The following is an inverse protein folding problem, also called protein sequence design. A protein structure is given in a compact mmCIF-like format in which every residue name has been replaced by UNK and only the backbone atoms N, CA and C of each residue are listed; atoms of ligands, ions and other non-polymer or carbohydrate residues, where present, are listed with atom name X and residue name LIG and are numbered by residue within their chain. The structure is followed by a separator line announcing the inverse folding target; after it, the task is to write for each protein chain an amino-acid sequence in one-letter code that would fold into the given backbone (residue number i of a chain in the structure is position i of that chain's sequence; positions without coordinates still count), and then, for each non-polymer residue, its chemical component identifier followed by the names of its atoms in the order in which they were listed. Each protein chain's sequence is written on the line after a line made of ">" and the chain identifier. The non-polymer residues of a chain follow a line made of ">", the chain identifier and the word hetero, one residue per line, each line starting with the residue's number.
data_IF_175161656290
#
_entry.id   IF_175161656290
#
_cell.length_a   1.000
_cell.length_b   1.000
_cell.length_c   1.000
_cell.angle_alpha   90.00
_cell.angle_beta   90.00
_cell.angle_gamma   90.00
#
_symmetry.space_group_name_H-M   'P 1'
#
loop_
_entity.id
_entity.type
_entity.pdbx_description
1 polymer ?
#
# COMPACT_ATOMS: atom_id res chain seq x y z
N UNK A 1 8.80 14.72 -2.72
CA UNK A 1 7.33 14.61 -2.33
C UNK A 1 7.24 13.97 -1.92
N UNK A 2 7.71 12.52 -1.46
CA UNK A 2 7.06 11.93 -0.46
C UNK A 2 7.01 12.61 0.92
N UNK A 3 8.07 13.38 1.34
CA UNK A 3 7.65 14.48 2.66
C UNK A 3 6.49 14.96 2.55
N UNK A 4 6.16 15.79 1.74
CA UNK A 4 4.99 16.90 1.44
C UNK A 4 3.59 15.45 1.78
N UNK A 5 3.38 14.30 0.97
CA UNK A 5 2.24 13.28 1.13
C UNK A 5 2.77 13.01 2.78
N UNK A 6 3.71 12.80 3.45
CA UNK A 6 3.65 11.84 4.55
C UNK A 6 3.28 13.30 5.07
N UNK A 7 3.51 14.74 5.27
CA UNK A 7 3.17 15.46 6.14
C UNK A 7 1.31 15.65 6.13
N UNK A 8 1.04 15.21 5.07
CA UNK A 8 -0.74 14.94 5.09
C UNK A 8 -1.30 14.39 5.59
N UNK A 9 -0.47 12.89 5.32
CA UNK A 9 -0.96 11.34 6.14
C UNK A 9 -0.46 10.84 7.49
N UNK A 10 0.47 11.77 7.92
CA UNK A 10 1.18 11.36 9.33
C UNK A 10 0.51 10.86 10.31
N UNK A 11 -0.77 11.59 10.31
CA UNK A 11 -1.98 11.63 11.48
C UNK A 11 -2.93 10.83 11.34
N UNK A 12 -3.24 9.97 10.18
CA UNK A 12 -4.04 8.97 9.59
C UNK A 12 -2.70 7.40 10.06
N UNK A 13 -1.39 7.65 9.88
CA UNK A 13 -0.71 6.69 10.56
C UNK A 13 -0.53 6.00 11.91
N UNK A 14 -0.10 4.68 11.86
CA UNK A 14 -0.37 4.70 13.66
C UNK A 14 0.94 5.21 14.03
N UNK A 15 1.31 6.28 14.82
CA UNK A 15 2.84 6.81 14.92
C UNK A 15 3.97 5.64 15.78
N UNK A 16 3.36 4.22 16.07
CA UNK A 16 4.19 3.15 16.36
C UNK A 16 3.30 2.37 16.07
N UNK A 17 4.26 0.79 15.33
CA UNK A 17 3.62 -0.49 14.66
C UNK A 17 4.51 -1.42 15.20
N UNK A 18 5.23 -2.18 14.27
CA UNK A 18 5.53 -3.52 14.86
C UNK A 18 6.49 -3.53 16.18
N UNK A 19 6.33 -4.40 17.16
CA UNK A 19 8.05 -3.89 18.40
C UNK A 19 7.91 -2.49 18.48
N UNK A 20 7.01 -1.90 18.62
CA UNK A 20 7.02 -0.14 18.88
C UNK A 20 8.12 0.46 18.11
N UNK A 21 8.19 0.16 16.89
CA UNK A 21 8.80 1.23 16.25
C UNK A 21 7.97 2.06 15.50
N UNK A 22 8.52 3.04 15.64
CA UNK A 22 8.25 4.62 15.29
C UNK A 22 7.98 4.61 13.64
N UNK A 23 6.78 4.86 13.12
CA UNK A 23 6.86 5.27 12.17
C UNK A 23 7.47 6.97 11.81
N UNK A 24 8.36 7.00 11.04
CA UNK A 24 9.33 8.47 10.52
C UNK A 24 8.77 9.17 9.48
N UNK A 25 8.52 8.41 8.29
CA UNK A 25 8.45 8.62 7.06
C UNK A 25 7.89 8.20 5.92
N UNK A 26 7.92 8.13 4.96
CA UNK A 26 7.67 7.40 3.51
C UNK A 26 9.29 7.37 2.98
N UNK A 27 9.03 5.92 2.18
CA UNK A 27 10.44 6.02 1.24
C UNK A 27 10.11 6.67 0.23
N UNK A 28 11.31 7.32 0.16
CA UNK A 28 11.76 8.40 -1.18
C UNK A 28 11.10 8.00 -2.38
N UNK A 29 11.27 6.31 -2.91
CA UNK A 29 11.45 6.07 -4.34
C UNK A 29 10.19 5.46 -4.16
N UNK A 30 9.33 6.65 -4.60
CA UNK A 30 7.73 6.44 -5.10
C UNK A 30 7.64 5.63 -6.29
N UNK A 31 7.09 5.00 -6.40
CA UNK A 31 6.29 3.66 -7.64
C UNK A 31 4.82 4.46 -8.02
N UNK A 32 5.26 4.50 -9.25
CA UNK A 32 3.89 4.80 -10.11
C UNK A 32 3.35 3.52 -10.92
N UNK A 33 2.32 3.02 -10.89
CA UNK A 33 2.04 1.74 -12.18
C UNK A 33 0.83 2.30 -12.69
N UNK A 34 0.88 1.77 -13.38
CA UNK A 34 -0.45 2.16 -14.93
C UNK A 34 -0.43 0.90 -15.76
N UNK A 35 -1.75 0.76 -15.21
CA UNK A 35 -2.69 -0.46 -16.10
C UNK A 35 -3.56 -0.25 -17.23
N UNK A 36 -3.13 -0.67 -17.70
CA UNK A 36 -4.66 -0.93 -19.17
C UNK A 36 -5.32 -2.19 -19.51
N UNK A 37 -6.54 -1.94 -19.80
CA UNK A 37 -7.46 -3.09 -19.79
C UNK A 37 -7.07 -4.16 -19.93
N UNK A 38 -7.39 -5.26 -18.99
CA UNK A 38 -7.18 -6.44 -19.10
C UNK A 38 -5.61 -6.93 -18.43
N UNK A 39 -4.79 -5.92 -17.94
CA UNK A 39 -3.34 -6.16 -16.88
C UNK A 39 -4.26 -6.22 -15.28
N UNK A 40 -2.98 -6.95 -14.77
CA UNK A 40 -3.65 -6.93 -13.59
C UNK A 40 -2.03 -7.13 -13.06
N UNK A 41 -2.29 -7.15 -11.52
CA UNK A 41 -1.10 -7.41 -10.33
C UNK A 41 -1.36 -8.19 -9.59
N UNK A 42 -0.91 -9.66 -10.07
CA UNK A 42 -1.36 -10.83 -9.69
C UNK A 42 -0.98 -11.13 -7.66
N UNK A 43 -1.54 -11.73 -7.49
CA UNK A 43 -2.21 -11.73 -5.55
C UNK A 43 -0.70 -12.19 -5.16
N UNK A 44 -0.29 -11.07 -4.29
CA UNK A 44 1.42 -10.57 -3.64
C UNK A 44 1.08 -10.47 -2.26
N UNK A 45 2.07 -10.25 -1.37
CA UNK A 45 2.43 -9.59 -0.93
C UNK A 45 3.24 -8.26 -0.39
N UNK A 46 3.46 -7.17 -0.14
CA UNK A 46 4.36 -6.42 -0.32
C UNK A 46 5.66 -6.88 0.35
N UNK A 47 6.87 -6.71 -0.77
CA UNK A 47 8.15 -6.98 -0.02
C UNK A 47 8.50 -5.56 0.88
N UNK A 48 9.53 -6.13 2.05
CA UNK A 48 9.68 -5.33 2.91
C UNK A 48 11.21 -4.36 2.62
N UNK A 49 11.42 -3.10 2.11
CA UNK A 49 12.42 -2.01 2.14
C UNK A 49 12.98 -1.97 3.13
N UNK A 50 14.72 -2.23 3.19
CA UNK A 50 15.47 -1.69 3.96
C UNK A 50 16.70 -1.09 3.42
N UNK A 51 16.81 0.66 4.12
CA UNK A 51 17.52 1.64 4.15
C UNK A 51 18.97 0.78 3.75
N UNK A 52 19.71 1.25 2.82
CA UNK A 52 21.30 0.48 2.95
C UNK A 52 21.83 1.99 3.36
N UNK A 53 21.96 2.80 4.37
CA UNK A 53 22.55 3.64 4.71
C UNK A 53 22.97 3.88 5.95
N UNK A 54 22.84 2.62 6.57
CA UNK A 54 22.97 2.25 8.23
C UNK A 54 22.35 2.84 8.96
N UNK A 55 20.67 3.34 8.91
CA UNK A 55 19.59 4.02 9.56
C UNK A 55 19.10 2.81 9.96
N UNK A 56 19.42 1.44 9.55
CA UNK A 56 18.21 0.30 10.11
C UNK A 56 17.04 0.92 9.44
N UNK A 57 16.55 1.70 8.73
CA UNK A 57 15.21 1.89 8.20
C UNK A 57 14.74 0.84 7.59
N UNK A 58 13.10 0.36 7.90
CA UNK A 58 12.47 -0.60 6.89
C UNK A 58 11.26 0.17 6.71
N UNK A 59 10.55 -0.50 6.07
CA UNK A 59 8.88 -0.74 5.61
C UNK A 59 8.26 -1.55 5.58
N UNK A 60 7.06 -1.24 6.58
CA UNK A 60 6.20 -2.23 6.93
C UNK A 60 4.74 -2.31 6.72
N UNK A 61 4.33 -1.00 6.54
CA UNK A 61 3.04 -0.22 6.22
C UNK A 61 3.17 0.44 4.50
N UNK A 62 2.31 -0.16 3.45
CA UNK A 62 2.00 0.59 2.17
C UNK A 62 1.31 1.25 2.28
N UNK A 63 1.44 2.67 1.01
CA UNK A 63 0.78 3.66 0.85
C UNK A 63 0.09 3.75 -0.64
N UNK A 64 -0.71 3.52 -0.70
CA UNK A 64 -1.11 3.10 -2.83
C UNK A 64 -2.07 4.45 -2.58
N UNK A 65 -2.17 5.31 -3.24
CA UNK A 65 -2.63 6.47 -3.86
C UNK A 65 -2.95 6.10 -4.77
N UNK A 66 -4.84 6.47 -5.43
CA UNK A 66 -5.08 6.21 -6.44
C UNK A 66 -5.42 7.47 -7.19
N UNK A 67 -4.61 7.11 -8.33
CA UNK A 67 -4.73 8.84 -8.83
C UNK A 67 -5.09 9.22 -9.88
N UNK A 68 -6.53 8.29 -10.46
CA UNK A 68 -7.48 8.04 -11.18
C UNK A 68 -8.64 7.09 -11.17
N UNK A 69 -9.75 7.12 -11.46
CA UNK A 69 -11.00 6.24 -11.16
C UNK A 69 -12.13 5.97 -12.41
N UNK A 70 -12.59 5.29 -12.01
CA UNK A 70 -14.02 4.88 -12.95
C UNK A 70 -13.50 3.58 -13.82
N UNK A 71 -12.91 3.34 -13.65
CA UNK A 71 -12.61 1.55 -14.82
C UNK A 71 -13.62 0.26 -13.78
N UNK A 72 -13.47 -0.41 -14.45
CA UNK A 72 -14.83 -1.64 -14.56
C UNK A 72 -14.15 -2.73 -13.95
N UNK A 73 -14.29 -3.04 -13.07
CA UNK A 73 -12.85 -4.25 -12.37
C UNK A 73 -12.07 -4.07 -11.58
N UNK A 74 -11.73 -2.61 -10.95
CA UNK A 74 -11.05 -1.90 -10.20
C UNK A 74 -11.13 -1.89 -9.13
N UNK A 75 -10.79 -3.34 -8.06
CA UNK A 75 -10.82 -3.49 -6.70
C UNK A 75 -9.17 -4.01 -6.61
N UNK A 76 -8.67 -3.01 -5.52
CA UNK A 76 -7.32 -3.53 -4.67
C UNK A 76 -8.08 -4.69 -3.55
N UNK A 77 -8.37 -6.05 -4.01
CA UNK A 77 -8.77 -6.63 -3.09
C UNK A 77 -7.75 -7.25 -2.42
N UNK A 78 -8.08 -7.74 -1.16
CA UNK A 78 -7.42 -8.37 0.01
C UNK A 78 -8.10 -9.35 0.03
N UNK A 79 -7.60 -10.16 -0.27
CA UNK A 79 -7.73 -12.01 0.24
C UNK A 79 -6.95 -12.57 1.35
N UNK A 80 -8.05 -13.87 1.90
CA UNK A 80 -7.96 -14.25 2.54
C UNK A 80 -7.61 -15.91 2.33
N UNK A 81 -6.22 -15.99 2.18
CA UNK A 81 -5.13 -16.86 1.75
C UNK A 81 -6.16 -18.25 1.98
N UNK A 82 -6.30 -18.55 3.02
CA UNK A 82 -6.78 -19.82 3.93
C UNK A 82 -8.39 -19.63 3.75
N UNK A 83 -9.26 -18.99 2.98
CA UNK A 83 -10.33 -19.05 2.64
C UNK A 83 -11.42 -19.14 3.85
N UNK A 84 -10.64 -17.97 5.26
CA UNK A 84 -11.54 -18.50 6.46
C UNK A 84 -12.31 -17.43 6.59
N UNK A 85 -11.80 -15.73 6.00
CA UNK A 85 -12.39 -14.82 5.97
C UNK A 85 -13.10 -14.38 4.72
N UNK A 86 -14.07 -13.21 5.03
CA UNK A 86 -14.42 -12.76 3.28
C UNK A 86 -13.51 -12.18 2.69
N UNK A 87 -13.39 -12.23 1.29
CA UNK A 87 -12.31 -10.93 0.44
C UNK A 87 -12.73 -9.56 1.02
N UNK A 88 -12.10 -8.76 0.96
CA UNK A 88 -11.79 -7.33 1.03
C UNK A 88 -11.53 -6.10 0.05
N UNK A 89 -12.78 -5.09 -0.42
CA UNK A 89 -12.65 -4.94 -1.65
C UNK A 89 -12.42 -3.09 -1.11
N UNK A 90 -11.42 -2.87 -1.81
CA UNK A 90 -11.40 -1.22 -1.77
C UNK A 90 -11.38 -0.83 -3.35
N UNK A 91 -12.46 -0.04 -3.89
CA UNK A 91 -12.75 0.33 -4.97
C UNK A 91 -11.76 1.69 -4.72
N UNK A 92 -11.18 1.85 -5.72
CA UNK A 92 -10.25 3.45 -6.44
C UNK A 92 -11.39 4.46 -6.14
N UNK A 93 -10.55 5.18 -5.88
CA UNK A 93 -11.30 6.94 -5.92
C UNK A 93 -10.14 7.75 -6.11
N UNK A 94 -10.46 9.18 -6.89
CA UNK A 94 -9.32 10.20 -7.22
C UNK A 94 -8.46 10.73 -5.97
N UNK A 95 -7.78 10.64 -5.56
CA UNK A 95 -7.26 11.30 -4.28
C UNK A 95 -6.81 10.52 -3.02
N UNK A 96 -7.43 9.42 -3.26
CA UNK A 96 -8.07 8.07 -2.15
C UNK A 96 -6.32 7.62 -1.48
N UNK A 97 -5.91 7.76 -0.73
CA UNK A 97 -5.24 6.80 0.36
C UNK A 97 -5.06 5.33 0.99
N UNK A 98 -5.12 4.58 0.23
CA UNK A 98 -5.09 3.07 1.25
C UNK A 98 -3.93 3.05 1.79
N UNK A 99 -4.29 2.61 3.16
CA UNK A 99 -3.10 1.85 4.05
C UNK A 99 -3.40 0.51 4.97
N UNK A 100 -2.50 0.08 4.43
CA UNK A 100 -2.33 -1.83 4.47
C UNK A 100 -0.93 -2.09 5.19
N UNK A 101 -1.08 -3.23 6.01
CA UNK A 101 0.30 -3.60 5.84
C UNK A 101 1.02 -4.60 4.90
N UNK A 102 1.82 -4.03 4.82
CA UNK A 102 2.84 -4.53 3.19
C UNK A 102 3.00 -5.94 3.46
N UNK A 103 3.61 -6.63 4.28
CA UNK A 103 4.34 -8.46 4.64
C UNK A 103 3.33 -8.71 5.18
N UNK A 104 2.09 -8.74 5.34
CA UNK A 104 1.43 -9.62 5.71
C UNK A 104 -0.07 -9.59 5.13
N UNK A 105 -0.39 -8.62 4.51
CA UNK A 105 -1.87 -8.29 3.37
C UNK A 105 -1.61 -9.21 2.06
N UNK A 106 -2.06 -9.91 1.98
CA UNK A 106 -2.31 -11.37 0.50
C UNK A 106 -3.38 -10.08 -0.56
N UNK A 107 -2.81 -9.02 -0.98
CA UNK A 107 -3.90 -8.58 -2.05
C UNK A 107 -3.66 -8.89 -3.55
N UNK A 108 -4.31 -8.42 -4.76
CA UNK A 108 -4.19 -8.36 -6.18
C UNK A 108 -4.71 -7.36 -6.80
N UNK A 109 -4.61 -6.70 -7.92
CA UNK A 109 -5.00 -5.41 -8.68
C UNK A 109 -5.47 -6.03 -10.00
N UNK A 110 -6.69 -5.90 -10.44
CA UNK A 110 -7.61 -5.81 -11.36
C UNK A 110 -8.07 -4.63 -11.88
N UNK A 111 -7.37 -4.06 -13.38
CA UNK A 111 -8.14 -3.23 -14.13
C UNK A 111 -8.57 -3.91 -15.52
#
# INVERSE_FOLDING_TARGET
>A
MADKIWQRIKLYIPEKWYQNQKAIGLNERLRFLRYDVGQKFEAHMDGCYQRQDGSFESSFITIQIYLNEGFKGEDTTFIDPNGINSNVKCVPKTGMALVFEGIRSYMKEVV
#
